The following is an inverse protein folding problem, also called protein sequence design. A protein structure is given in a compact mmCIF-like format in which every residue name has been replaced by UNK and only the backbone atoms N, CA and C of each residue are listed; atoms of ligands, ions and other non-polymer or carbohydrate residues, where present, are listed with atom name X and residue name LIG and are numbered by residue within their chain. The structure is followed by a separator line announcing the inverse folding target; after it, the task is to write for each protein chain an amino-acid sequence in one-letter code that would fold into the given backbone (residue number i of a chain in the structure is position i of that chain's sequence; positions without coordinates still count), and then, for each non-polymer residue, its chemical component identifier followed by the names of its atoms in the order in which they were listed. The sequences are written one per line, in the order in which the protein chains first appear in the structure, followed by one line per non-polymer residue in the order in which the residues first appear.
data_IF_361987359962
#
_entry.id   IF_361987359962
#
_cell.length_a   1.000
_cell.length_b   1.000
_cell.length_c   1.000
_cell.angle_alpha   90.00
_cell.angle_beta   90.00
_cell.angle_gamma   90.00
#
_symmetry.space_group_name_H-M   'P 1'
#
loop_
_entity.id
_entity.type
_entity.pdbx_description
1 polymer ?
#
# COMPACT_ATOMS: atom_id res chain seq x y z
N UNK A 1 -13.65 -33.60 26.54
CA UNK A 1 -12.45 -33.15 26.05
C UNK A 1 -12.90 -32.04 24.82
N UNK A 2 -13.49 -31.42 24.50
CA UNK A 2 -14.20 -30.82 22.97
C UNK A 2 -12.90 -29.88 22.41
N UNK A 3 -12.60 -30.79 21.38
CA UNK A 3 -11.43 -30.42 20.36
C UNK A 3 -11.84 -29.17 19.54
N UNK A 4 -11.45 -27.95 20.06
CA UNK A 4 -11.28 -26.86 19.93
C UNK A 4 -10.01 -27.23 18.32
N UNK A 5 -10.53 -27.08 17.63
CA UNK A 5 -10.17 -26.90 16.05
C UNK A 5 -9.55 -25.31 16.42
N UNK A 6 -7.68 -25.72 16.63
CA UNK A 6 -7.40 -24.62 16.06
C UNK A 6 -7.75 -24.06 14.61
N UNK A 7 -8.25 -22.53 14.80
CA UNK A 7 -7.97 -21.78 13.62
C UNK A 7 -6.83 -20.81 13.44
N UNK A 8 -5.93 -21.59 12.66
CA UNK A 8 -4.69 -21.41 12.13
C UNK A 8 -5.30 -20.01 11.89
N UNK A 9 -5.24 -18.77 12.37
CA UNK A 9 -5.31 -17.65 12.21
C UNK A 9 -4.27 -17.33 11.22
N UNK A 10 -4.25 -17.13 9.82
CA UNK A 10 -3.04 -16.89 8.90
C UNK A 10 -3.41 -15.20 9.31
N UNK A 11 -1.88 -15.23 9.95
CA UNK A 11 -1.82 -13.28 10.54
C UNK A 11 -0.60 -13.51 10.69
N UNK A 12 0.23 -12.15 10.78
CA UNK A 12 1.06 -11.80 10.82
C UNK A 12 1.11 -11.30 12.46
N UNK A 13 2.60 -11.64 13.02
CA UNK A 13 2.66 -11.05 14.61
C UNK A 13 3.40 -9.66 14.49
N UNK A 14 3.46 -9.00 13.49
CA UNK A 14 3.58 -7.35 13.43
C UNK A 14 3.01 -6.71 13.82
N UNK A 15 3.08 -5.44 14.39
CA UNK A 15 2.39 -4.48 14.52
C UNK A 15 1.55 -4.41 13.58
N UNK A 16 0.32 -3.77 13.85
CA UNK A 16 -0.41 -3.40 12.66
C UNK A 16 0.64 -1.96 11.92
N UNK A 17 0.69 -0.85 13.04
CA UNK A 17 1.59 0.27 12.36
C UNK A 17 2.75 -0.47 11.37
N UNK A 18 3.95 -1.21 11.67
CA UNK A 18 4.97 -1.86 11.17
C UNK A 18 4.58 -2.23 9.98
N UNK A 19 3.46 -3.34 10.10
CA UNK A 19 2.84 -3.75 8.47
C UNK A 19 2.33 -2.64 7.36
N UNK A 20 1.60 -1.79 8.01
CA UNK A 20 0.70 -1.00 7.16
C UNK A 20 2.37 -0.02 6.20
N UNK A 21 3.48 0.37 7.21
CA UNK A 21 5.04 0.94 6.99
C UNK A 21 4.96 0.07 6.17
N UNK A 22 5.26 -1.47 6.33
CA UNK A 22 5.92 -2.46 5.68
C UNK A 22 5.37 -2.27 3.43
N UNK A 23 4.09 -2.16 3.70
CA UNK A 23 3.68 -1.74 2.36
C UNK A 23 4.07 -1.01 1.44
N UNK A 24 4.44 0.70 1.95
CA UNK A 24 4.92 1.49 1.28
C UNK A 24 6.50 1.46 0.61
N UNK A 25 7.06 0.62 1.83
CA UNK A 25 8.49 0.13 1.14
C UNK A 25 9.25 0.25 -0.22
N UNK A 26 9.63 1.12 -0.94
CA UNK A 26 10.01 0.78 -2.13
C UNK A 26 10.84 -0.37 -2.25
N UNK A 27 10.66 -1.14 -3.90
CA UNK A 27 11.08 -2.31 -4.18
C UNK A 27 10.66 -3.44 -3.70
N UNK A 28 10.36 -3.84 -2.33
CA UNK A 28 9.59 -4.34 -2.01
C UNK A 28 8.12 -4.82 -0.94
N UNK A 29 7.79 -3.48 -1.23
CA UNK A 29 6.30 -2.73 -0.43
C UNK A 29 5.28 -3.43 -1.15
N UNK A 30 5.77 -3.62 -2.51
CA UNK A 30 4.57 -4.54 -3.31
C UNK A 30 4.51 -5.57 -3.53
N UNK A 31 5.60 -6.40 -2.99
CA UNK A 31 5.44 -7.95 -2.86
C UNK A 31 4.21 -8.34 -1.19
N UNK A 32 4.86 -7.04 -0.35
CA UNK A 32 4.56 -7.12 0.76
C UNK A 32 3.03 -6.64 1.07
N UNK A 33 2.58 -5.73 0.38
CA UNK A 33 1.02 -5.48 0.22
C UNK A 33 0.52 -6.45 -0.42
N UNK A 34 0.88 -7.10 -1.38
CA UNK A 34 -0.34 -7.94 -1.53
C UNK A 34 -0.50 -8.97 -0.51
N UNK A 35 0.93 -9.62 -0.63
CA UNK A 35 0.91 -10.80 1.02
C UNK A 35 -0.12 -10.41 1.92
N UNK A 36 0.38 -9.44 2.65
CA UNK A 36 -0.55 -8.65 3.63
C UNK A 36 -1.82 -7.98 3.54
N UNK A 37 -2.26 -7.79 2.09
CA UNK A 37 -3.62 -7.68 1.85
C UNK A 37 -4.50 -9.49 1.81
N UNK A 38 -3.68 -10.37 1.62
CA UNK A 38 -4.08 -11.54 1.16
C UNK A 38 -4.56 -12.48 2.69
N UNK A 39 -3.12 -11.66 3.77
CA UNK A 39 -2.98 -12.83 5.01
C UNK A 39 -3.70 -12.31 6.27
N UNK A 40 -3.11 -10.82 6.06
CA UNK A 40 -3.36 -9.66 6.81
C UNK A 40 -5.24 -9.47 7.42
N UNK A 41 -5.61 -9.96 9.09
CA UNK A 41 -7.03 -9.53 9.04
C UNK A 41 -7.34 -7.77 9.74
N UNK A 42 -6.09 -7.54 9.78
CA UNK A 42 -6.59 -6.16 10.48
C UNK A 42 -6.70 -4.90 9.28
N UNK A 43 -7.91 -4.01 9.26
CA UNK A 43 -8.26 -3.55 8.16
C UNK A 43 -7.52 -2.37 7.76
N UNK A 44 -7.10 -1.92 8.79
CA UNK A 44 -5.57 -0.51 8.36
C UNK A 44 -4.65 -1.38 7.90
N UNK A 45 -4.61 -2.17 8.20
CA UNK A 45 -3.46 -2.89 7.53
C UNK A 45 -3.37 -3.22 6.08
N UNK A 46 -4.78 -3.73 5.45
CA UNK A 46 -5.17 -4.03 4.60
C UNK A 46 -5.53 -3.10 3.84
N UNK A 47 -5.92 -2.21 3.99
CA UNK A 47 -6.33 -0.94 3.27
C UNK A 47 -5.02 0.05 3.08
N UNK A 48 -3.62 0.11 3.93
CA UNK A 48 -2.96 0.65 3.68
C UNK A 48 -1.81 -0.33 2.17
N UNK A 49 -2.60 -1.68 2.82
CA UNK A 49 -2.00 -2.08 1.28
C UNK A 49 -2.09 -2.10 0.09
N UNK A 50 -3.83 -1.99 0.27
CA UNK A 50 -4.49 -1.92 -0.93
C UNK A 50 -3.77 -0.43 -1.65
N UNK A 51 -3.78 0.64 -0.81
CA UNK A 51 -3.35 1.79 -1.21
C UNK A 51 -2.09 1.71 -1.94
N UNK A 52 -1.18 1.02 -1.38
CA UNK A 52 0.17 0.83 -2.02
C UNK A 52 -0.17 0.41 -3.03
N UNK A 53 -0.78 -0.58 -3.21
CA UNK A 53 -0.88 -1.39 -4.71
C UNK A 53 -1.55 -1.04 -5.37
N UNK A 54 -2.43 0.37 -5.37
CA UNK A 54 -2.84 1.28 -6.11
C UNK A 54 -1.53 2.16 -6.37
N UNK A 55 -0.63 2.94 -5.34
CA UNK A 55 0.09 3.63 -6.23
C UNK A 55 1.00 3.02 -6.90
N UNK A 56 1.63 2.01 -6.76
CA UNK A 56 2.64 1.10 -7.40
C UNK A 56 1.83 0.80 -8.93
N UNK A 57 0.86 0.40 -9.04
CA UNK A 57 0.13 -0.02 -10.05
C UNK A 57 -0.16 1.36 -11.17
N UNK A 58 -0.52 2.62 -10.46
CA UNK A 58 -0.61 3.88 -10.71
C UNK A 58 0.79 4.65 -11.86
N UNK A 59 1.58 3.99 -11.09
CA UNK A 59 2.63 4.26 -11.51
C UNK A 59 3.87 4.15 -12.70
N UNK A 60 3.49 2.46 -12.30
CA UNK A 60 3.75 1.72 -13.80
C UNK A 60 2.93 2.01 -15.21
N UNK A 61 1.52 2.78 -14.79
CA UNK A 61 0.34 3.42 -15.99
C UNK A 61 1.16 4.61 -16.54
N UNK A 62 1.67 5.56 -15.58
CA UNK A 62 1.90 6.84 -15.79
C UNK A 62 3.17 6.92 -16.76
N UNK A 63 4.35 5.67 -15.66
CA UNK A 63 5.75 5.73 -16.80
C UNK A 63 5.78 4.83 -17.92
N UNK A 64 4.42 4.14 -18.22
CA UNK A 64 4.60 3.30 -19.62
C UNK A 64 3.97 4.86 -20.65
N UNK A 65 2.81 5.47 -20.33
CA UNK A 65 2.35 6.69 -21.20
C UNK A 65 3.58 7.75 -21.28
N UNK A 66 4.17 7.95 -20.55
CA UNK A 66 5.25 8.71 -20.56
C UNK A 66 6.70 8.09 -21.43
N UNK A 67 6.89 7.07 -20.94
CA UNK A 67 7.94 6.34 -22.34
C UNK A 67 7.49 5.93 -23.57
N UNK A 68 5.99 6.38 -24.06
CA UNK A 68 5.45 6.66 -24.92
C UNK A 68 6.15 7.05 -26.58
N UNK A 69 7.20 7.98 -25.60
CA UNK A 69 7.90 9.23 -26.44
C UNK A 69 9.17 9.61 -26.06
N UNK A 70 9.96 9.79 -26.85
CA UNK A 70 12.03 10.06 -26.04
C UNK A 70 11.42 11.24 -25.19
N UNK A 71 10.68 12.11 -25.62
CA UNK A 71 10.35 13.63 -25.01
C UNK A 71 10.12 13.52 -23.91
N UNK A 72 8.50 12.73 -23.45
CA UNK A 72 8.20 12.88 -22.09
C UNK A 72 8.93 11.87 -21.37
N UNK A 73 9.77 11.19 -21.75
CA UNK A 73 10.67 9.52 -21.38
C UNK A 73 11.26 10.70 -20.39
N UNK A 74 12.02 11.87 -20.40
CA UNK A 74 12.43 12.57 -19.71
C UNK A 74 11.72 13.02 -18.36
N UNK A 75 10.44 12.39 -18.33
CA UNK A 75 9.77 13.37 -17.02
C UNK A 75 9.85 11.82 -15.92
N UNK A 76 10.11 10.82 -16.22
CA UNK A 76 10.03 9.64 -15.78
C UNK A 76 10.74 9.53 -14.33
N UNK A 77 12.24 10.17 -14.23
CA UNK A 77 12.87 10.08 -13.29
C UNK A 77 12.36 11.56 -11.77
N UNK A 78 11.71 12.43 -12.55
CA UNK A 78 10.88 13.22 -11.62
C UNK A 78 9.72 12.50 -11.21
N UNK A 79 9.23 12.04 -12.11
CA UNK A 79 7.66 10.89 -11.32
C UNK A 79 8.23 10.11 -9.84
N UNK A 80 9.21 9.38 -10.73
CA UNK A 80 9.82 8.35 -9.91
C UNK A 80 10.40 8.98 -8.22
N UNK A 81 10.74 10.50 -8.33
CA UNK A 81 11.25 10.75 -7.38
C UNK A 81 10.12 11.17 -6.47
N UNK A 82 9.02 11.58 -7.07
CA UNK A 82 7.71 12.29 -6.54
C UNK A 82 7.10 11.46 -5.85
N UNK A 83 6.87 10.16 -6.40
CA UNK A 83 6.33 8.81 -5.98
C UNK A 83 7.03 8.30 -4.42
N UNK A 84 8.77 8.34 -4.95
CA UNK A 84 9.49 8.03 -3.73
C UNK A 84 9.31 8.62 -2.13
N UNK A 85 9.06 9.86 -2.64
CA UNK A 85 8.80 11.19 -1.30
C UNK A 85 7.22 10.80 -0.75
N UNK A 86 6.51 10.81 -1.50
CA UNK A 86 5.14 10.08 -0.90
C UNK A 86 5.27 8.30 -0.36
N UNK A 87 5.55 7.70 -0.64
CA UNK A 87 5.43 6.84 -0.29
C UNK A 87 6.33 6.31 1.13
N UNK A 88 7.88 6.90 0.98
CA UNK A 88 8.54 7.10 2.18
C UNK A 88 7.00 8.05 3.59
N UNK A 89 6.68 9.15 3.03
CA UNK A 89 5.72 10.05 3.58
C UNK A 89 4.72 8.83 4.40
N UNK A 90 3.99 8.37 3.38
CA UNK A 90 3.27 7.66 3.97
C UNK A 90 3.63 6.11 4.69
N UNK A 91 4.88 5.80 4.44
CA UNK A 91 5.50 5.11 5.21
C UNK A 91 5.58 5.30 6.78
N UNK A 92 6.20 6.39 7.21
CA UNK A 92 6.51 6.65 8.11
C UNK A 92 5.20 7.02 9.07
N UNK A 93 4.27 7.98 8.30
CA UNK A 93 2.94 8.41 8.63
C UNK A 93 1.95 6.80 9.44
N UNK A 94 2.20 5.84 8.63
CA UNK A 94 1.73 4.28 8.87
C UNK A 94 2.56 4.18 10.51
N UNK A 95 3.83 3.68 10.36
CA UNK A 95 4.34 3.56 11.49
C UNK A 95 4.37 4.10 12.64
N UNK A 96 3.73 5.68 12.25
CA UNK A 96 3.65 6.13 13.25
C UNK A 96 1.75 6.24 14.25
N UNK A 97 1.48 5.31 13.59
CA UNK A 97 -0.20 4.70 13.46
C UNK A 97 -0.94 5.45 12.93
N UNK A 98 -0.53 7.27 12.32
CA UNK A 98 -1.40 7.34 11.44
C UNK A 98 -2.08 6.67 9.91
N UNK A 99 -3.35 7.06 9.46
CA UNK A 99 -3.33 6.34 8.19
C UNK A 99 -3.89 7.68 7.11
N UNK A 100 -2.85 7.88 6.32
CA UNK A 100 -2.96 9.33 5.28
C UNK A 100 -3.65 8.45 4.14
N UNK A 101 -4.75 9.03 4.24
CA UNK A 101 -5.67 9.29 2.77
C UNK A 101 -4.96 9.83 1.38
N UNK A 102 -4.27 9.45 0.51
CA UNK A 102 -4.57 10.44 -0.81
C UNK A 102 -5.73 10.72 -1.54
N UNK A 103 -5.98 11.81 -1.54
CA UNK A 103 -7.60 12.34 -2.07
C UNK A 103 -8.17 11.25 -3.46
N UNK A 104 -7.12 10.79 -4.35
CA UNK A 104 -7.87 9.85 -5.50
C UNK A 104 -6.86 8.06 -5.10
N UNK A 105 -6.26 7.85 -4.61
CA UNK A 105 -6.25 6.78 -4.86
C UNK A 105 -6.44 5.91 -3.53
N UNK A 106 -6.63 6.91 -2.28
CA UNK A 106 -7.18 6.41 -1.47
C UNK A 106 -8.68 6.36 -1.43
N UNK A 107 -9.22 7.24 -2.45
CA UNK A 107 -10.11 6.49 -2.42
C UNK A 107 -10.90 5.52 -3.79
N UNK A 108 -9.92 5.70 -4.55
CA UNK A 108 -9.80 4.13 -4.91
C UNK A 108 -9.66 2.86 -3.80
N UNK A 109 -8.58 2.81 -3.14
CA UNK A 109 -8.57 1.88 -2.07
C UNK A 109 -10.01 1.57 -1.11
N UNK A 110 -10.51 3.12 -0.94
CA UNK A 110 -11.80 2.62 0.07
C UNK A 110 -13.15 2.12 -0.84
N UNK A 111 -13.14 2.68 -2.36
CA UNK A 111 -14.03 1.82 -3.12
C UNK A 111 -13.92 0.12 -3.33
N UNK A 112 -12.40 -0.34 -3.34
CA UNK A 112 -11.94 -1.86 -3.46
C UNK A 112 -12.37 -2.52 -2.28
N UNK A 113 -12.12 -1.61 -0.87
CA UNK A 113 -12.30 -2.31 0.68
C UNK A 113 -13.73 -2.11 1.18
N UNK A 114 -14.71 -1.36 0.43
CA UNK A 114 -15.80 -1.39 1.08
C UNK A 114 -16.05 0.10 2.22
N UNK A 115 -15.07 0.97 1.92
CA UNK A 115 -14.96 2.27 2.55
C UNK A 115 -13.98 1.30 3.91
N UNK A 116 -13.27 2.35 4.08
CA UNK A 116 -12.61 2.51 5.12
C UNK A 116 -12.96 3.72 6.16
N UNK A 117 -12.53 3.85 7.86
CA UNK A 117 -12.80 4.61 8.45
C UNK A 117 -11.50 5.05 9.10
N UNK A 118 -10.77 4.38 8.76
CA UNK A 118 -8.94 4.64 9.69
C UNK A 118 -8.50 5.84 9.31
N UNK A 119 -8.23 6.64 10.51
CA UNK A 119 -7.63 7.82 10.71
C UNK A 119 -6.57 7.49 11.76
#
# INVERSE_FOLDING_TARGET
MILMAAKNTFSTNLSPNLASALCYVPVVGFVAAIVLLIIEKNSTVRWNAMQSLILGLSTIVVDMILGATLILALAIPLVNVAVLVISLVLAVKSYQGETVKLPVLGAWADKIMGGFCGG
#
